data_IF_502907724573
#
_entry.id   IF_502907724573
#
_cell.length_a   1.000
_cell.length_b   1.000
_cell.length_c   1.000
_cell.angle_alpha   90.00
_cell.angle_beta   90.00
_cell.angle_gamma   90.00
#
_symmetry.space_group_name_H-M   'P 1'
#
loop_
_entity.id
_entity.type
_entity.pdbx_description
1 polymer ?
#
# COMPACT_ATOMS: atom_id res chain seq x y z
N UNK A 1 -2.93 2.87 -17.90
CA UNK A 1 -2.19 1.75 -16.85
C UNK A 1 -1.90 2.07 -15.67
N UNK A 2 -1.64 1.53 -14.74
CA UNK A 2 -1.25 1.40 -13.12
C UNK A 2 -0.20 1.55 -12.86
N UNK A 3 -0.17 1.90 -11.10
CA UNK A 3 1.02 1.78 -11.31
C UNK A 3 1.38 0.18 -10.16
N UNK A 4 2.46 -0.31 -9.91
CA UNK A 4 2.93 -1.68 -9.58
C UNK A 4 2.22 -2.68 -10.17
N UNK A 5 0.81 -2.68 -10.59
CA UNK A 5 0.49 -4.33 -10.53
C UNK A 5 -0.35 -3.70 -11.47
N UNK A 6 -1.13 -4.73 -11.93
CA UNK A 6 -2.13 -4.84 -13.56
C UNK A 6 -2.58 -5.94 -13.76
N UNK A 7 -3.55 -6.28 -14.53
CA UNK A 7 -4.60 -7.15 -14.81
C UNK A 7 -3.57 -8.22 -15.46
N UNK A 8 -2.39 -8.50 -15.34
CA UNK A 8 -1.42 -9.33 -15.97
C UNK A 8 -0.27 -9.96 -14.91
N UNK A 9 -0.48 -8.91 -13.90
CA UNK A 9 0.31 -9.88 -12.29
C UNK A 9 -0.53 -11.07 -11.70
N UNK A 10 0.33 -11.81 -11.83
CA UNK A 10 -0.09 -13.59 -10.89
C UNK A 10 0.67 -13.04 -10.16
N UNK A 11 -0.18 -13.59 -8.66
CA UNK A 11 0.79 -13.41 -7.22
C UNK A 11 0.18 -14.86 -6.61
N UNK A 12 1.78 -15.27 -6.12
CA UNK A 12 1.42 -15.93 -4.76
C UNK A 12 1.16 -15.49 -3.55
N UNK A 13 0.61 -16.59 -2.59
CA UNK A 13 0.16 -16.30 -1.56
C UNK A 13 0.70 -16.94 -0.65
N UNK A 14 1.93 -16.25 0.67
CA UNK A 14 2.37 -16.50 1.35
C UNK A 14 1.59 -16.74 2.40
N UNK A 15 1.13 -18.49 3.18
CA UNK A 15 0.46 -18.23 4.12
C UNK A 15 -1.30 -18.98 3.35
N UNK A 16 -1.35 -19.06 2.43
CA UNK A 16 -2.64 -19.28 1.86
C UNK A 16 -3.78 -19.99 2.62
N UNK A 17 -3.14 -20.75 2.89
CA UNK A 17 -3.76 -22.00 4.20
C UNK A 17 -3.89 -21.59 5.51
N UNK A 18 -3.96 -20.32 5.71
CA UNK A 18 -3.91 -19.54 7.12
C UNK A 18 -5.33 -19.42 6.96
N UNK A 19 -6.36 -19.19 7.59
CA UNK A 19 -7.82 -18.45 7.80
C UNK A 19 -7.66 -17.05 7.31
N UNK A 20 -7.06 -15.76 7.19
CA UNK A 20 -7.10 -14.91 6.77
C UNK A 20 -6.44 -14.82 5.34
N UNK A 21 -4.98 -15.56 5.37
CA UNK A 21 -5.00 -15.91 3.77
C UNK A 21 -5.33 -16.54 2.57
N UNK A 22 -6.35 -17.61 3.32
CA UNK A 22 -7.76 -18.19 2.39
C UNK A 22 -8.33 -17.19 1.89
N UNK A 23 -8.85 -16.14 2.98
CA UNK A 23 -10.30 -15.62 3.22
C UNK A 23 -9.80 -14.46 2.06
N UNK A 24 -8.37 -13.71 2.21
CA UNK A 24 -8.57 -12.62 0.98
C UNK A 24 -7.89 -12.88 -0.15
N UNK A 25 -7.14 -14.31 -0.18
CA UNK A 25 -6.52 -15.04 -1.42
C UNK A 25 -8.06 -15.66 -2.22
N UNK A 26 -8.77 -15.85 -1.77
CA UNK A 26 -10.02 -16.53 -2.62
C UNK A 26 -11.04 -14.91 -2.81
N UNK A 27 -11.13 -13.96 -2.09
CA UNK A 27 -11.56 -12.69 -2.18
C UNK A 27 -10.73 -12.15 -3.63
N UNK A 28 -9.95 -12.29 -3.41
CA UNK A 28 -8.79 -11.23 -4.18
C UNK A 28 -8.63 -12.21 -5.37
N UNK A 29 -9.23 -13.56 -5.65
CA UNK A 29 -9.27 -14.19 -6.91
C UNK A 29 -10.66 -13.70 -7.71
N UNK A 30 -11.64 -13.45 -6.85
CA UNK A 30 -13.16 -13.35 -7.04
C UNK A 30 -13.21 -12.21 -7.64
N UNK A 31 -12.15 -11.03 -7.00
CA UNK A 31 -12.21 -9.56 -7.75
C UNK A 31 -11.54 -10.07 -9.20
N UNK A 32 -10.77 -10.84 -9.71
CA UNK A 32 -10.32 -10.88 -10.68
C UNK A 32 -8.45 -10.98 -10.84
N UNK A 33 -8.07 -10.87 -9.79
CA UNK A 33 -6.47 -11.26 -9.39
C UNK A 33 -5.99 -12.54 -9.55
N UNK A 34 -5.39 -12.48 -10.74
CA UNK A 34 -4.37 -13.82 -10.82
C UNK A 34 -3.86 -14.44 -9.41
N UNK A 35 -4.66 -15.06 -8.56
CA UNK A 35 -3.91 -15.67 -7.57
C UNK A 35 -3.66 -17.30 -8.01
N UNK A 36 -1.86 -17.18 -8.11
CA UNK A 36 -2.05 -18.44 -9.33
C UNK A 36 -1.15 -19.81 -8.11
N UNK A 37 -0.94 -19.11 -7.16
CA UNK A 37 -0.61 -20.08 -6.23
C UNK A 37 -0.45 -19.67 -4.63
N UNK A 38 -0.30 -20.85 -3.63
CA UNK A 38 0.17 -20.39 -2.16
C UNK A 38 1.03 -21.17 -1.67
N UNK A 39 1.85 -20.81 -0.82
CA UNK A 39 2.83 -21.66 -0.52
C UNK A 39 2.30 -22.15 1.06
N UNK A 40 2.60 -23.14 1.39
CA UNK A 40 2.81 -23.59 2.81
C UNK A 40 3.43 -25.35 3.08
N UNK A 41 5.11 -25.32 3.42
CA UNK A 41 6.22 -26.18 3.31
C UNK A 41 4.65 -27.29 4.21
N UNK A 42 4.30 -27.43 5.36
CA UNK A 42 3.05 -28.34 5.75
C UNK A 42 2.24 -28.95 4.80
N UNK A 43 1.82 -28.31 3.75
CA UNK A 43 0.65 -28.65 2.95
C UNK A 43 0.70 -28.47 1.74
N UNK A 44 2.19 -28.66 1.08
CA UNK A 44 2.58 -28.59 -0.32
C UNK A 44 2.08 -29.83 -0.85
N UNK A 45 1.28 -29.74 -1.60
CA UNK A 45 0.37 -30.87 -3.14
C UNK A 45 -0.59 -31.26 -2.31
N UNK A 46 -1.58 -29.78 -1.83
CA UNK A 46 -2.71 -29.96 -1.87
C UNK A 46 -3.24 -28.60 -2.58
N UNK A 47 -4.60 -28.03 -2.35
CA UNK A 47 -5.38 -26.98 -3.04
C UNK A 47 -5.87 -25.54 -2.27
N UNK A 48 -6.71 -24.95 -2.20
CA UNK A 48 -7.65 -23.95 -1.73
C UNK A 48 -8.30 -23.78 -2.73
N UNK A 49 -9.79 -23.99 -2.78
CA UNK A 49 -10.46 -23.92 -3.71
C UNK A 49 -9.52 -24.13 -5.40
N UNK A 50 -8.94 -25.04 -5.57
CA UNK A 50 -8.49 -24.68 -7.36
C UNK A 50 -7.18 -24.15 -7.21
N UNK A 51 -6.67 -23.31 -5.74
CA UNK A 51 -5.19 -22.75 -5.75
C UNK A 51 -4.42 -23.77 -5.40
N UNK A 52 -3.46 -24.25 -6.02
CA UNK A 52 -2.23 -25.25 -5.86
C UNK A 52 -1.48 -24.65 -4.76
N UNK A 53 -1.30 -25.85 -4.00
CA UNK A 53 0.06 -25.16 -2.61
C UNK A 53 1.08 -25.89 -3.11
N UNK A 54 2.07 -24.94 -3.10
CA UNK A 54 3.55 -25.54 -3.01
C UNK A 54 4.43 -25.00 -1.78
N UNK A 55 5.35 -25.88 -1.42
CA UNK A 55 6.39 -25.57 -0.61
C UNK A 55 7.20 -24.64 -0.36
N UNK A 56 7.29 -24.23 -1.19
CA UNK A 56 8.16 -22.94 -1.48
C UNK A 56 8.06 -21.87 -2.39
N UNK A 57 8.55 -20.55 -2.67
CA UNK A 57 7.90 -19.72 -3.72
C UNK A 57 8.60 -19.81 -4.66
N UNK A 58 10.02 -20.39 -4.93
CA UNK A 58 10.21 -21.38 -5.81
C UNK A 58 9.90 -21.94 -6.72
N UNK A 59 9.23 -22.97 -6.38
CA UNK A 59 8.31 -24.62 -6.67
C UNK A 59 7.01 -23.30 -7.18
N UNK A 60 6.65 -22.34 -6.92
CA UNK A 60 5.36 -22.17 -7.18
C UNK A 60 5.48 -20.67 -8.45
N UNK A 61 6.85 -20.31 -8.55
CA UNK A 61 7.07 -19.66 -9.59
C UNK A 61 7.45 -20.64 -10.80
N UNK A 62 8.35 -21.42 -10.42
CA UNK A 62 8.60 -22.56 -11.39
C UNK A 62 7.20 -23.04 -12.66
N UNK A 63 6.57 -23.11 -11.58
CA UNK A 63 4.97 -23.42 -11.97
C UNK A 63 3.94 -22.82 -12.39
N UNK A 64 4.18 -21.70 -12.12
CA UNK A 64 3.35 -20.41 -12.53
C UNK A 64 3.70 -19.44 -12.84
N UNK A 65 4.65 -18.87 -12.86
CA UNK A 65 5.45 -17.79 -13.91
C UNK A 65 4.71 -16.39 -12.46
N UNK A 66 4.96 -16.82 -11.24
CA UNK A 66 3.86 -15.82 -10.59
C UNK A 66 5.39 -14.58 -10.41
N UNK A 67 5.11 -13.32 -10.57
CA UNK A 67 5.51 -12.32 -10.10
C UNK A 67 5.35 -10.89 -9.21
N UNK A 68 4.20 -11.69 -8.42
CA UNK A 68 4.08 -11.34 -7.19
C UNK A 68 4.20 -11.78 -6.21
N UNK A 69 4.32 -11.60 -4.81
CA UNK A 69 3.84 -11.98 -3.87
C UNK A 69 3.12 -11.64 -2.54
N UNK A 70 2.06 -12.15 -2.03
CA UNK A 70 1.21 -11.53 -0.93
C UNK A 70 1.37 -12.59 0.18
N UNK A 71 2.23 -11.58 1.86
CA UNK A 71 2.33 -12.36 2.85
C UNK A 71 1.32 -11.79 3.69
N UNK A 72 0.72 -13.20 4.12
CA UNK A 72 -0.24 -13.55 5.60
C UNK A 72 0.72 -14.54 6.62
N UNK A 73 1.69 -14.39 6.29
CA UNK A 73 2.95 -15.27 7.42
C UNK A 73 2.44 -14.67 8.72
N UNK A 74 2.06 -15.22 9.88
CA UNK A 74 2.67 -14.75 11.14
C UNK A 74 4.08 -13.48 11.48
N UNK A 75 3.81 -12.52 12.33
CA UNK A 75 5.07 -11.48 12.80
C UNK A 75 6.25 -12.15 12.67
N UNK A 76 6.56 -13.37 13.30
CA UNK A 76 7.94 -14.00 13.37
C UNK A 76 8.79 -14.65 12.54
N UNK A 77 7.61 -14.71 11.16
CA UNK A 77 8.13 -15.47 10.26
C UNK A 77 8.08 -14.44 8.96
N UNK A 78 7.51 -13.57 9.08
CA UNK A 78 7.78 -12.25 7.75
C UNK A 78 9.16 -11.90 7.25
N UNK A 79 10.01 -12.02 8.13
CA UNK A 79 11.21 -11.73 7.77
C UNK A 79 11.81 -12.61 7.05
N UNK A 80 12.17 -14.20 6.93
CA UNK A 80 12.08 -15.29 6.34
C UNK A 80 11.49 -15.33 4.94
N UNK A 81 10.01 -14.99 4.95
CA UNK A 81 8.77 -14.76 4.00
C UNK A 81 9.46 -14.29 2.63
N UNK A 82 9.96 -12.45 3.34
CA UNK A 82 10.18 -11.57 2.77
C UNK A 82 11.71 -12.10 1.65
N UNK A 83 12.75 -12.37 2.62
CA UNK A 83 14.14 -13.20 1.65
C UNK A 83 13.95 -13.79 0.71
N UNK A 84 12.68 -14.94 1.48
CA UNK A 84 12.20 -15.95 0.18
C UNK A 84 11.67 -15.70 -1.28
N UNK A 85 10.75 -14.63 -1.06
CA UNK A 85 10.21 -13.72 -1.86
C UNK A 85 11.17 -13.41 -2.64
N UNK A 86 12.06 -12.88 -2.64
CA UNK A 86 12.99 -11.82 -2.90
C UNK A 86 14.26 -12.68 -3.78
N UNK A 87 14.50 -13.56 -3.29
CA UNK A 87 15.61 -14.66 -3.47
C UNK A 87 15.11 -15.45 -4.36
N UNK A 88 13.50 -16.03 -4.40
CA UNK A 88 12.97 -16.61 -5.67
C UNK A 88 12.73 -16.25 -7.07
N UNK A 89 12.96 -14.52 -7.17
CA UNK A 89 12.88 -13.85 -8.40
C UNK A 89 11.71 -12.61 -8.51
N UNK A 90 10.74 -12.69 -7.01
CA UNK A 90 9.82 -12.02 -6.90
C UNK A 90 9.93 -10.48 -7.07
N UNK A 91 9.10 -9.76 -7.99
CA UNK A 91 9.73 -8.44 -7.89
C UNK A 91 8.59 -7.73 -7.20
N UNK A 92 7.55 -7.61 -7.05
CA UNK A 92 6.80 -7.15 -6.18
C UNK A 92 5.99 -7.85 -4.99
N UNK A 93 6.11 -7.48 -3.78
CA UNK A 93 5.77 -7.88 -2.56
C UNK A 93 4.94 -6.98 -1.97
N UNK A 94 4.00 -8.03 -0.97
CA UNK A 94 3.26 -6.85 -0.50
C UNK A 94 2.74 -7.73 1.31
N UNK A 95 3.31 -7.08 1.87
CA UNK A 95 3.09 -7.55 3.35
C UNK A 95 2.21 -6.98 4.35
N UNK A 96 1.23 -7.41 4.24
CA UNK A 96 -0.39 -7.39 5.33
C UNK A 96 0.23 -7.36 6.89
N UNK A 97 0.91 -8.29 7.26
CA UNK A 97 1.07 -8.75 8.70
C UNK A 97 1.72 -7.29 9.42
N UNK A 98 1.18 -7.36 10.30
CA UNK A 98 0.91 -6.41 11.44
C UNK A 98 1.91 -6.71 12.66
N UNK A 99 2.80 -6.24 13.27
CA UNK A 99 3.56 -5.96 14.48
C UNK A 99 4.75 -7.08 14.22
N UNK A 100 5.59 -6.67 13.10
CA UNK A 100 6.89 -6.94 12.80
C UNK A 100 7.74 -6.05 13.40
N UNK A 101 8.67 -7.29 13.80
CA UNK A 101 9.91 -6.11 15.27
C UNK A 101 10.26 -5.07 13.87
N UNK A 102 10.34 -3.73 14.23
CA UNK A 102 10.91 -2.70 13.89
C UNK A 102 12.92 -2.77 13.21
N UNK A 103 13.42 -3.73 14.29
CA UNK A 103 14.48 -4.32 13.80
C UNK A 103 14.85 -5.24 12.87
N UNK A 104 13.66 -6.31 12.63
CA UNK A 104 13.63 -7.13 11.45
C UNK A 104 12.97 -6.26 10.10
N UNK A 105 12.12 -5.41 10.58
CA UNK A 105 11.94 -4.25 9.33
C UNK A 105 13.40 -3.93 8.63
N UNK A 106 13.78 -3.06 9.71
CA UNK A 106 15.41 -2.43 9.15
C UNK A 106 16.16 -3.67 8.49
N UNK A 107 16.32 -4.54 9.10
CA UNK A 107 16.78 -5.86 8.55
C UNK A 107 16.74 -6.28 7.10
N UNK A 108 15.58 -7.09 6.64
CA UNK A 108 15.23 -6.82 5.42
C UNK A 108 15.54 -5.72 4.44
N UNK A 109 14.65 -4.42 5.05
CA UNK A 109 14.85 -3.32 4.29
C UNK A 109 16.10 -3.23 3.31
N UNK A 110 17.12 -3.35 4.49
CA UNK A 110 18.67 -2.58 3.60
C UNK A 110 19.09 -4.24 3.10
N UNK A 111 18.65 -5.35 3.55
CA UNK A 111 18.99 -6.67 2.76
C UNK A 111 18.05 -6.34 1.42
N UNK A 112 17.12 -6.36 1.44
CA UNK A 112 16.21 -6.09 -0.04
C UNK A 112 17.11 -5.03 -0.95
N UNK A 113 17.41 -3.87 -0.56
CA UNK A 113 17.84 -2.85 -1.59
C UNK A 113 19.48 -3.57 -2.21
N UNK A 114 19.82 -3.82 -1.14
CA UNK A 114 21.46 -4.03 -1.57
C UNK A 114 21.85 -5.02 -2.03
N UNK A 115 20.90 -6.58 -1.92
CA UNK A 115 20.89 -7.93 -2.56
C UNK A 115 19.88 -7.76 -3.84
N UNK A 116 18.52 -7.13 -3.65
CA UNK A 116 17.69 -7.46 -4.48
C UNK A 116 16.62 -6.03 -5.09
N UNK A 117 17.86 -5.36 -5.45
CA UNK A 117 17.55 -3.97 -6.02
C UNK A 117 16.21 -3.92 -6.84
N UNK A 118 16.01 -5.20 -7.43
CA UNK A 118 14.60 -5.44 -8.42
C UNK A 118 13.90 -5.22 -7.88
N UNK A 119 13.72 -5.98 -6.37
CA UNK A 119 12.56 -6.38 -5.62
C UNK A 119 11.94 -4.79 -4.34
N UNK A 120 10.39 -4.39 -5.24
CA UNK A 120 9.56 -3.27 -4.26
C UNK A 120 9.00 -4.64 -3.13
N UNK A 121 9.01 -4.11 -2.30
CA UNK A 121 8.36 -4.12 -0.72
C UNK A 121 7.16 -3.11 -1.25
N UNK A 122 5.90 -3.84 -0.27
CA UNK A 122 4.68 -2.61 0.35
C UNK A 122 4.19 -3.45 1.42
N UNK A 123 4.27 -2.36 2.47
CA UNK A 123 4.36 -3.13 4.01
C UNK A 123 5.65 -3.09 4.21
N UNK A 124 5.22 -3.85 5.65
CA UNK A 124 4.80 -3.99 6.60
C UNK A 124 3.33 -3.78 6.88
N UNK A 125 2.06 -4.28 7.55
CA UNK A 125 1.65 -3.21 8.01
C UNK A 125 0.90 -2.34 7.20
N UNK A 126 0.35 -3.18 6.10
CA UNK A 126 -0.66 -2.23 5.01
C UNK A 126 -1.76 -3.12 4.60
N UNK A 127 -2.90 -2.64 4.43
CA UNK A 127 -3.88 -3.02 3.51
C UNK A 127 -3.86 -3.52 2.25
N UNK A 128 -2.97 -3.54 1.61
CA UNK A 128 -1.99 -3.51 0.32
C UNK A 128 -1.94 -2.64 -1.24
N UNK A 129 -2.86 -3.22 -2.17
CA UNK A 129 -2.75 -2.39 -3.53
C UNK A 129 -3.79 -2.68 -4.13
N UNK A 130 -4.72 -1.98 -5.06
CA UNK A 130 -5.61 -1.94 -5.97
C UNK A 130 -5.69 -1.26 -6.89
N UNK A 131 -5.62 -1.65 -7.90
CA UNK A 131 -5.82 -1.27 -9.48
C UNK A 131 -7.57 -1.31 -9.93
N UNK A 132 -8.44 -0.82 -9.95
CA UNK A 132 -9.94 -1.26 -10.00
C UNK A 132 -9.99 -1.79 -11.08
N UNK A 133 -10.91 -2.69 -11.23
CA UNK A 133 -11.32 -3.49 -12.51
C UNK A 133 -9.92 -4.53 -13.38
N UNK A 134 -8.58 -4.15 -12.39
CA UNK A 134 -7.49 -5.17 -12.91
C UNK A 134 -7.00 -5.90 -11.89
N UNK A 135 -6.31 -5.24 -11.12
CA UNK A 135 -5.83 -6.47 -9.65
C UNK A 135 -6.14 -6.02 -8.30
N UNK A 136 -6.49 -6.75 -7.06
CA UNK A 136 -6.61 -6.19 -5.78
C UNK A 136 -5.61 -7.87 -5.14
N UNK A 137 -4.79 -6.66 -4.76
CA UNK A 137 -3.84 -7.38 -3.94
C UNK A 137 -3.77 -7.42 -2.35
N UNK A 138 -3.99 -7.89 -1.41
CA UNK A 138 -4.13 -7.52 0.39
C UNK A 138 -5.37 -7.94 0.57
N UNK A 139 -5.87 -6.66 1.47
CA UNK A 139 -7.32 -6.67 2.35
C UNK A 139 -8.17 -5.62 2.05
N UNK A 140 -7.61 -4.58 0.77
CA UNK A 140 -8.56 -3.63 0.22
C UNK A 140 -9.80 -4.19 -0.22
N UNK A 141 -10.64 -3.28 0.53
CA UNK A 141 -12.58 -3.16 -0.14
C UNK A 141 -12.98 -2.89 -1.56
N UNK A 142 -12.79 -3.75 -2.25
CA UNK A 142 -12.65 -3.71 -3.50
C UNK A 142 -13.92 -3.37 -4.22
N UNK A 143 -15.29 -3.57 -3.31
CA UNK A 143 -16.54 -2.94 -3.77
C UNK A 143 -16.79 -1.57 -3.55
N UNK A 144 -15.78 -0.76 -2.57
CA UNK A 144 -15.66 0.23 -2.85
C UNK A 144 -14.74 1.25 -3.83
N UNK A 145 -13.95 0.71 -4.50
CA UNK A 145 -12.72 1.05 -5.19
C UNK A 145 -13.50 1.07 -6.87
N UNK A 146 -14.11 2.31 -7.35
CA UNK A 146 -14.23 2.66 -8.27
C UNK A 146 -13.12 2.46 -9.58
N UNK A 147 -13.50 1.93 -10.54
CA UNK A 147 -12.51 1.53 -11.83
C UNK A 147 -12.93 2.98 -12.64
N UNK A 148 -11.72 3.20 -13.41
CA UNK A 148 -11.79 3.97 -14.60
C UNK A 148 -11.96 5.66 -14.60
N UNK A 149 -11.02 6.42 -13.40
CA UNK A 149 -11.11 7.60 -12.80
C UNK A 149 -9.54 8.02 -13.01
N UNK A 150 -9.54 9.29 -12.75
CA UNK A 150 -8.29 9.82 -12.92
C UNK A 150 -7.48 10.08 -11.28
N UNK A 151 -7.97 9.50 -10.63
CA UNK A 151 -7.27 9.56 -9.22
C UNK A 151 -6.20 8.35 -8.58
N UNK A 152 -4.76 8.85 -8.78
CA UNK A 152 -4.25 8.16 -7.59
C UNK A 152 -4.31 8.20 -5.80
N UNK A 153 -4.39 7.51 -5.28
CA UNK A 153 -4.52 7.57 -3.86
C UNK A 153 -3.14 6.56 -3.03
N UNK A 154 -2.25 7.22 -1.89
CA UNK A 154 -1.31 6.90 -1.30
C UNK A 154 -1.65 7.21 0.25
N UNK A 155 -1.53 5.95 1.09
CA UNK A 155 -2.50 6.51 2.12
C UNK A 155 -1.18 5.28 3.44
N UNK A 156 -1.13 5.93 4.61
CA UNK A 156 -0.40 5.43 5.46
C UNK A 156 -1.30 4.37 6.21
N UNK A 157 -2.69 4.87 6.22
CA UNK A 157 -3.30 3.88 7.28
C UNK A 157 -4.29 3.01 6.40
N UNK A 158 -4.90 1.85 6.97
CA UNK A 158 -5.70 1.08 6.33
C UNK A 158 -6.99 1.37 6.00
N UNK A 159 -7.70 2.18 7.34
CA UNK A 159 -9.13 2.65 7.35
C UNK A 159 -8.96 3.67 6.99
N UNK A 160 -8.30 4.84 6.97
CA UNK A 160 -8.63 6.08 6.17
C UNK A 160 -8.11 5.61 4.52
N UNK A 161 -7.49 4.64 4.19
CA UNK A 161 -7.55 4.42 2.71
C UNK A 161 -9.16 4.14 2.25
N UNK A 162 -9.96 3.20 3.04
CA UNK A 162 -11.25 2.62 3.04
C UNK A 162 -12.47 4.21 3.02
N UNK A 163 -11.92 4.96 3.86
CA UNK A 163 -12.72 6.21 4.24
C UNK A 163 -12.49 7.43 2.48
N UNK A 164 -11.43 7.31 1.78
CA UNK A 164 -10.87 8.03 0.98
C UNK A 164 -11.24 7.31 -0.32
N UNK A 165 -11.01 6.04 -0.63
CA UNK A 165 -11.94 5.59 -1.65
C UNK A 165 -13.77 5.39 -1.44
N UNK A 166 -13.93 5.32 -0.29
CA UNK A 166 -15.57 5.72 -0.23
C UNK A 166 -16.02 7.02 -0.29
N UNK A 167 -15.26 8.37 0.28
CA UNK A 167 -15.05 9.13 -0.48
C UNK A 167 -15.86 9.69 -1.84
N UNK A 168 -14.45 9.16 -2.72
CA UNK A 168 -14.52 9.24 -3.96
C UNK A 168 -15.78 8.83 -4.58
N UNK A 169 -15.88 7.31 -4.12
CA UNK A 169 -17.25 6.45 -4.87
C UNK A 169 -18.73 7.26 -4.78
N UNK A 170 -18.75 8.07 -3.84
CA UNK A 170 -20.15 9.09 -3.29
C UNK A 170 -19.97 10.08 -4.32
N UNK A 171 -19.04 10.63 -4.84
CA UNK A 171 -18.73 11.71 -5.82
C UNK A 171 -18.79 11.15 -7.36
N UNK A 172 -19.05 9.86 -7.52
CA UNK A 172 -18.66 8.94 -8.93
C UNK A 172 -17.18 9.55 -9.23
N UNK A 173 -16.22 9.56 -8.34
CA UNK A 173 -14.98 9.50 -9.04
C UNK A 173 -14.65 8.05 -8.68
N UNK A 174 -13.54 8.06 -9.96
CA UNK A 174 -12.66 6.58 -9.99
C UNK A 174 -11.26 6.67 -9.86
N UNK A 175 -10.94 5.69 -9.65
CA UNK A 175 -9.01 5.72 -8.95
C UNK A 175 -8.61 4.62 -9.93
N UNK A 176 -7.26 5.31 -10.20
CA UNK A 176 -6.23 4.24 -11.12
C UNK A 176 -5.93 3.22 -10.54
N UNK A 177 -5.54 4.34 -9.38
CA UNK A 177 -4.83 2.72 -8.41
C UNK A 177 -4.67 3.37 -7.24
N UNK A 178 -4.91 2.76 -6.01
CA UNK A 178 -4.70 2.93 -4.55
C UNK A 178 -4.02 1.98 -3.81
N UNK A 179 -2.82 2.48 -3.46
CA UNK A 179 -1.78 2.44 -2.62
C UNK A 179 -1.73 2.65 -1.02
N UNK A 180 -1.77 1.63 0.07
CA UNK A 180 -1.08 1.36 1.21
C UNK A 180 -0.19 1.41 1.80
N UNK A 181 0.36 2.09 2.28
CA UNK A 181 2.06 1.77 2.38
C UNK A 181 2.59 1.33 3.38
N UNK A 182 1.39 1.26 4.94
CA UNK A 182 1.68 1.25 5.86
C UNK A 182 1.80 1.95 6.87
N UNK A 183 1.87 1.45 8.23
CA UNK A 183 1.84 2.44 9.36
C UNK A 183 3.26 1.80 10.42
N UNK A 184 4.28 1.19 9.86
CA UNK A 184 4.80 0.91 10.77
C UNK A 184 6.28 1.72 10.07
N UNK A 185 7.34 1.60 11.71
CA UNK A 185 8.30 2.70 11.56
C UNK A 185 9.50 2.77 10.19
N UNK A 186 9.39 1.05 9.39
CA UNK A 186 10.39 1.39 8.08
C UNK A 186 9.84 0.28 6.88
N UNK A 187 8.72 1.41 6.30
CA UNK A 187 8.00 0.87 5.30
C UNK A 187 8.98 0.34 3.91
N UNK A 188 8.65 -0.54 3.35
CA UNK A 188 9.54 -0.94 2.44
C UNK A 188 9.17 -0.13 1.17
N UNK A 189 8.30 0.72 0.78
CA UNK A 189 7.68 1.40 -0.23
C UNK A 189 7.51 2.88 0.66
N UNK A 190 7.73 4.46 0.23
CA UNK A 190 7.33 5.70 0.46
C UNK A 190 6.69 6.10 0.17
N UNK A 191 5.53 7.36 0.31
CA UNK A 191 4.86 8.25 -0.27
C UNK A 191 5.62 8.56 -1.58
N UNK A 192 7.23 9.39 -1.82
CA UNK A 192 7.88 9.77 -3.14
C UNK A 192 7.60 8.29 -3.59
N UNK A 193 7.88 7.40 -3.08
CA UNK A 193 8.12 6.35 -4.48
C UNK A 193 6.50 6.02 -5.07
N UNK A 194 5.56 6.21 -4.12
CA UNK A 194 4.52 6.14 -4.75
C UNK A 194 3.87 7.37 -5.58
N UNK A 195 4.32 8.64 -5.40
CA UNK A 195 3.98 9.99 -6.12
C UNK A 195 5.11 10.17 -7.28
N UNK A 196 6.46 9.36 -7.27
CA UNK A 196 6.87 9.33 -8.81
C UNK A 196 6.16 8.00 -9.12
N UNK A 197 5.67 7.62 -9.18
CA UNK A 197 5.09 6.33 -9.99
C UNK A 197 3.37 7.27 -10.78
N UNK A 198 3.05 7.62 -9.56
CA UNK A 198 1.59 8.33 -10.19
C UNK A 198 1.68 9.61 -11.32
N UNK A 199 3.04 10.43 -10.88
CA UNK A 199 3.42 11.39 -11.89
C UNK A 199 3.70 10.96 -13.25
N UNK A 200 4.53 9.70 -12.88
CA UNK A 200 4.83 8.86 -13.96
C UNK A 200 3.24 8.13 -15.53
N UNK A 201 2.48 7.83 -14.09
CA UNK A 201 1.59 6.60 -15.01
C UNK A 201 0.66 7.87 -15.69
N UNK A 202 0.48 7.95 -16.79
CA UNK A 202 -0.44 9.06 -17.75
C UNK A 202 -2.25 8.96 -17.60
N UNK A 203 -2.54 7.85 -16.51
CA UNK A 203 -4.40 7.88 -16.59
C UNK A 203 -4.00 8.69 -14.92
N UNK A 204 -3.35 8.75 -14.45
CA UNK A 204 -3.37 9.41 -12.80
C UNK A 204 -3.44 11.04 -13.61
N UNK A 205 -4.13 11.70 -13.04
CA UNK A 205 -4.53 12.96 -13.31
C UNK A 205 -4.49 13.86 -11.91
N UNK A 206 -4.47 13.52 -10.56
CA UNK A 206 -4.60 13.36 -9.72
C UNK A 206 -4.30 13.09 -8.68
N UNK A 207 -3.69 13.06 -7.67
CA UNK A 207 -3.26 12.22 -6.53
C UNK A 207 -3.51 12.65 -5.14
N UNK A 208 -4.34 11.82 -4.51
CA UNK A 208 -4.70 12.06 -2.53
C UNK A 208 -4.11 11.23 -1.94
N UNK A 209 -3.33 11.74 -0.97
CA UNK A 209 -2.07 11.41 -0.01
C UNK A 209 -2.61 11.77 1.14
N UNK A 210 -2.71 10.15 1.99
CA UNK A 210 -3.15 10.52 3.44
C UNK A 210 -1.94 9.95 4.29
N UNK A 211 -1.86 11.34 5.13
CA UNK A 211 -0.66 10.70 6.44
C UNK A 211 -1.07 10.89 7.41
N UNK A 212 -0.53 11.11 8.46
CA UNK A 212 -1.12 10.60 9.63
C UNK A 212 0.53 11.41 10.68
N UNK A 213 0.50 12.11 12.05
CA UNK A 213 1.14 12.27 13.06
C UNK A 213 2.90 11.26 13.01
N UNK A 214 3.95 12.05 12.96
CA UNK A 214 4.81 11.33 13.18
C UNK A 214 5.72 10.77 12.45
N UNK A 215 6.92 11.19 12.84
CA UNK A 215 7.83 11.03 11.45
C UNK A 215 8.27 12.40 10.58
N UNK A 216 8.93 12.47 9.30
CA UNK A 216 8.59 12.96 8.79
C UNK A 216 8.68 12.95 7.46
N UNK A 217 8.20 11.66 6.95
CA UNK A 217 7.66 11.09 5.70
C UNK A 217 6.76 12.16 4.48
N UNK A 218 5.60 12.96 6.05
CA UNK A 218 4.94 13.90 4.72
C UNK A 218 5.81 15.26 4.05
N UNK A 219 6.17 15.61 5.02
CA UNK A 219 7.17 16.95 4.74
C UNK A 219 8.05 16.43 4.11
N UNK A 220 8.94 15.47 3.57
CA UNK A 220 9.90 14.63 2.71
C UNK A 220 8.95 14.63 1.25
N UNK A 221 7.29 14.23 1.75
CA UNK A 221 6.49 14.26 0.55
C UNK A 221 6.36 15.28 -0.37
N UNK A 222 6.10 16.45 1.12
CA UNK A 222 6.03 17.97 0.32
C UNK A 222 6.90 18.70 -0.40
N UNK A 223 7.73 18.50 -0.05
CA UNK A 223 9.08 18.61 -0.62
C UNK A 223 9.48 17.56 -1.83
N UNK A 224 9.03 17.19 -2.10
CA UNK A 224 9.23 16.28 -3.73
C UNK A 224 7.83 16.88 -4.54
N UNK A 225 6.89 16.92 -3.94
CA UNK A 225 5.44 17.58 -4.49
C UNK A 225 6.14 18.76 -5.25
N UNK A 226 6.49 19.87 -4.76
CA UNK A 226 6.91 21.24 -4.40
C UNK A 226 7.96 21.27 -6.13
N UNK A 227 9.07 20.25 -5.96
CA UNK A 227 10.09 20.04 -6.76
C UNK A 227 9.56 19.12 -8.43
N UNK A 228 8.92 17.95 -8.14
CA UNK A 228 8.57 17.12 -8.96
C UNK A 228 7.58 16.86 -9.14
N UNK A 229 6.32 17.24 -8.83
CA UNK A 229 5.27 16.77 -9.34
C UNK A 229 4.46 18.12 -10.03
N UNK A 230 3.80 17.77 -11.01
CA UNK A 230 2.78 18.53 -12.25
C UNK A 230 1.80 18.33 -11.91
N UNK A 231 0.92 16.91 -11.54
CA UNK A 231 -0.31 16.87 -10.81
C UNK A 231 -0.71 17.51 -10.13
N UNK A 232 -1.84 17.78 -9.46
CA UNK A 232 -2.85 18.58 -8.72
C UNK A 232 -2.43 17.27 -7.64
N UNK A 233 -2.55 17.73 -6.25
CA UNK A 233 -2.14 17.00 -4.81
C UNK A 233 -3.48 17.51 -4.01
N UNK A 234 -4.60 16.34 -3.35
CA UNK A 234 -5.17 16.80 -2.32
C UNK A 234 -4.61 15.77 -0.90
N UNK A 235 -4.57 16.22 0.32
CA UNK A 235 -3.86 15.53 1.39
C UNK A 235 -5.37 15.66 2.67
N UNK A 236 -4.68 14.88 3.60
CA UNK A 236 -5.21 14.88 4.64
C UNK A 236 -4.22 13.92 5.65
N UNK A 237 -3.87 14.69 6.57
CA UNK A 237 -3.42 14.36 8.11
C UNK A 237 -3.99 14.08 8.87
N UNK A 238 -4.11 12.49 9.63
CA UNK A 238 -4.66 11.64 10.79
C UNK A 238 -4.31 12.31 11.90
N UNK A 239 -4.83 12.80 12.97
CA UNK A 239 -3.96 12.63 14.17
C UNK A 239 -3.80 14.69 14.93
N UNK A 240 -4.71 15.22 14.55
CA UNK A 240 -4.98 16.21 14.63
C UNK A 240 -5.18 16.70 16.14
N UNK A 241 -6.18 15.98 16.80
CA UNK A 241 -6.23 15.99 18.08
C UNK A 241 -5.18 15.03 18.19
N UNK A 242 -4.83 14.48 18.27
CA UNK A 242 -3.43 13.55 19.39
C UNK A 242 -2.89 14.37 20.40
N UNK A 243 -2.97 13.56 21.47
CA UNK A 243 -2.06 14.20 22.65
C UNK A 243 -0.86 14.12 22.00
N UNK A 244 0.28 14.95 22.63
CA UNK A 244 1.34 14.82 22.54
C UNK A 244 2.08 13.65 23.62
N UNK A 245 2.81 12.88 23.13
CA UNK A 245 3.97 11.88 23.60
C UNK A 245 2.97 10.48 23.50
N UNK A 246 1.78 10.22 22.83
CA UNK A 246 1.23 9.49 23.16
C UNK A 246 1.05 8.48 21.52
N UNK A 247 1.43 7.31 21.63
CA UNK A 247 1.03 6.56 20.29
C UNK A 247 -0.37 6.41 19.94
N UNK A 248 -0.67 6.94 18.91
CA UNK A 248 -1.98 6.47 18.32
C UNK A 248 -2.20 5.66 17.20
N UNK A 249 -2.57 4.10 17.41
CA UNK A 249 -2.33 3.56 17.09
C UNK A 249 -1.35 2.96 15.87
N UNK A 250 -0.47 3.22 15.20
CA UNK A 250 0.57 2.62 14.56
C UNK A 250 1.47 3.04 15.20
N UNK A 251 2.71 1.92 15.11
CA UNK A 251 4.06 2.40 15.69
C UNK A 251 5.03 3.51 15.64
N UNK A 252 4.73 4.06 14.41
CA UNK A 252 5.39 5.32 13.99
C UNK A 252 4.06 6.97 14.32
N UNK A 253 3.04 6.35 14.77
CA UNK A 253 2.22 7.68 14.96
C UNK A 253 2.12 8.00 16.39
N UNK A 254 3.09 9.03 16.23
CA UNK A 254 3.83 9.67 18.07
C UNK A 254 4.29 11.13 17.80
N UNK A 255 3.80 12.24 18.41
CA UNK A 255 4.59 13.30 18.31
C UNK A 255 5.19 13.25 19.22
N UNK A 256 6.95 13.56 19.21
CA UNK A 256 7.56 13.48 19.72
C UNK A 256 8.92 14.97 19.92
N UNK A 257 8.76 15.30 20.70
CA UNK A 257 9.83 16.74 20.97
C UNK A 257 9.35 17.51 19.86
N UNK A 258 8.17 17.85 20.03
CA UNK A 258 7.48 18.95 18.92
C UNK A 258 7.81 18.83 17.39
N UNK A 259 8.02 17.90 17.22
CA UNK A 259 8.12 17.14 15.93
C UNK A 259 7.00 16.10 15.34
N UNK A 260 7.10 16.15 14.05
CA UNK A 260 5.63 15.32 13.25
C UNK A 260 4.33 15.64 13.45
N UNK A 261 3.87 16.83 14.27
CA UNK A 261 2.61 17.24 14.55
C UNK A 261 2.17 17.40 12.85
N UNK A 262 0.78 17.02 13.23
CA UNK A 262 -0.39 17.04 12.25
C UNK A 262 -0.08 18.40 11.52
N UNK A 263 -0.07 19.57 12.10
CA UNK A 263 -0.07 21.03 11.89
C UNK A 263 0.84 21.40 11.06
N UNK A 264 1.88 21.07 11.67
CA UNK A 264 3.37 21.01 10.74
C UNK A 264 3.58 20.62 9.27
N UNK A 265 2.74 18.87 8.85
CA UNK A 265 2.90 18.56 7.65
C UNK A 265 1.70 18.98 7.25
N UNK A 266 0.55 19.35 7.54
CA UNK A 266 -0.19 20.30 7.08
C UNK A 266 0.33 21.62 5.83
N UNK A 267 0.84 22.48 7.35
CA UNK A 267 1.80 23.86 6.69
C UNK A 267 2.57 23.25 5.51
N UNK A 268 3.37 22.22 5.63
CA UNK A 268 4.29 22.00 4.70
C UNK A 268 4.14 21.63 3.60
N UNK A 269 2.75 20.37 3.36
CA UNK A 269 2.11 20.12 1.97
C UNK A 269 1.35 21.44 1.58
N UNK A 270 0.79 22.39 2.54
CA UNK A 270 0.00 23.99 1.82
C UNK A 270 1.44 24.55 0.85
N UNK A 271 2.11 24.25 1.44
CA UNK A 271 3.64 25.34 0.88
C UNK A 271 4.05 24.88 -0.11
N UNK A 272 3.82 23.49 -0.74
CA UNK A 272 3.99 22.78 -1.39
C UNK A 272 3.50 22.84 -2.68
N UNK A 273 2.22 23.89 -2.62
CA UNK A 273 0.88 23.65 -4.07
C UNK A 273 -0.40 22.45 -3.61
N UNK A 274 -0.19 21.80 -2.58
CA UNK A 274 -1.15 20.46 -2.51
C UNK A 274 -2.43 21.45 -1.07
N UNK A 275 -3.66 21.05 -1.75
CA UNK A 275 -4.95 21.17 -1.13
C UNK A 275 -5.42 19.85 0.18
N UNK A 276 -5.17 20.74 1.08
CA UNK A 276 -5.02 20.23 2.46
C UNK A 276 -6.42 20.03 3.09
N UNK A 277 -7.50 19.15 3.35
CA UNK A 277 -8.44 19.28 3.79
C UNK A 277 -8.14 19.03 5.86
N UNK A 278 -9.13 18.90 6.64
CA UNK A 278 -8.97 18.99 8.19
C UNK A 278 -9.59 17.95 8.40
N UNK A 279 -10.42 16.81 7.41
CA UNK A 279 -10.59 15.18 7.86
C UNK A 279 -11.31 14.87 6.30
N UNK A 280 -11.71 13.61 6.41
CA UNK A 280 -11.07 12.63 5.04
C UNK A 280 -12.57 12.82 4.05
N UNK A 281 -13.64 13.76 4.70
CA UNK A 281 -14.81 14.01 3.91
C UNK A 281 -14.27 15.36 2.77
N UNK A 282 -13.73 16.11 3.60
CA UNK A 282 -13.25 17.55 3.11
C UNK A 282 -12.35 17.26 2.42
N UNK A 283 -11.45 16.50 2.63
CA UNK A 283 -10.31 16.04 1.45
C UNK A 283 -11.06 15.19 -0.19
N UNK A 284 -11.63 14.57 0.33
CA UNK A 284 -12.92 14.22 -0.96
C UNK A 284 -13.28 15.31 -1.69
N UNK A 285 -14.18 16.32 -1.28
CA UNK A 285 -14.60 17.70 -1.35
C UNK A 285 -13.64 18.58 -2.37
N UNK A 286 -12.45 18.46 -1.78
CA UNK A 286 -11.59 18.94 -2.33
C UNK A 286 -10.68 18.39 -3.99
N UNK A 287 -10.55 17.17 -3.36
CA UNK A 287 -10.40 16.48 -4.75
C UNK A 287 -11.71 16.49 -6.05
N UNK A 288 -12.84 16.08 -5.23
CA UNK A 288 -13.97 16.14 -6.22
C UNK A 288 -13.97 17.79 -7.01
N UNK A 289 -13.41 18.97 -6.68
CA UNK A 289 -13.04 20.66 -7.30
C UNK A 289 -12.13 19.94 -8.27
N UNK A 290 -10.73 19.78 -7.47
CA UNK A 290 -9.60 19.11 -8.57
C UNK A 290 -9.78 17.94 -9.95
N UNK A 291 -10.97 16.96 -9.75
CA UNK A 291 -11.56 16.44 -10.67
C UNK A 291 -12.17 17.03 -11.74
N UNK A 292 -12.83 17.93 -11.51
CA UNK A 292 -14.02 18.91 -12.26
C UNK A 292 -13.47 20.08 -13.31
N UNK A 293 -12.06 20.51 -12.42
CA UNK A 293 -11.21 21.31 -13.53
C UNK A 293 -10.01 20.86 -14.55
N UNK A 294 -10.06 19.08 -14.28
CA UNK A 294 -9.30 18.49 -15.16
C UNK A 294 -9.87 18.22 -16.62
#
# INVERSE_FOLDING_TARGET
>A
MSIFVDETTKVVYQGLTGSQGRFYGLLNRDYGTQVVAGTSPKKAGTDVDGIPVFANVGDAIEATGATASCIFIPAPGVKDAVIEAAGAGITFIVCITEGVPAHDEAWFFNKLRRDFPGTRLLGPNCPGIISPGKANIGITAGHIAKAGGPVGIVSRSGTLTYQALYELQQKDIGVTTCVGIGGDPVPGTSFIDCLRAFEADPETKAVMMIGEIGGSAEEEAADFIKSSMTKPVTSYIAGVTAPPGKKMGHAGAIVSGGKGTAAAKMEALRDAGASVGLNPTEAGELMARVVAEL
#
